data_IF_676325938408
#
_entry.id   IF_676325938408
#
_cell.length_a   1.000
_cell.length_b   1.000
_cell.length_c   1.000
_cell.angle_alpha   90.00
_cell.angle_beta   90.00
_cell.angle_gamma   90.00
#
_symmetry.space_group_name_H-M   'P 1'
#
loop_
_entity.id
_entity.type
_entity.pdbx_description
1 polymer ?
#
# COMPACT_ATOMS: atom_id res chain seq x y z
N UNK A 1 99.48 -12.49 0.62
CA UNK A 1 98.50 -11.47 0.92
C UNK A 1 97.33 -11.03 0.16
N UNK A 2 96.40 -11.91 0.40
CA UNK A 2 95.67 -11.34 -1.18
C UNK A 2 94.08 -11.55 -0.27
N UNK A 3 92.96 -11.53 -0.37
CA UNK A 3 92.41 -11.03 -1.55
C UNK A 3 91.14 -10.42 -1.80
N UNK A 4 91.17 -9.06 -2.13
CA UNK A 4 89.94 -7.94 -2.31
C UNK A 4 88.95 -7.83 -4.05
N UNK A 5 87.78 -8.18 -3.93
CA UNK A 5 87.30 -8.09 -4.84
C UNK A 5 85.45 -7.61 -4.19
N UNK A 6 84.74 -6.28 -3.71
CA UNK A 6 83.71 -6.46 -4.48
C UNK A 6 82.38 -6.44 -3.33
N UNK A 7 81.77 -5.07 -3.20
CA UNK A 7 80.28 -5.05 -3.35
C UNK A 7 79.50 -5.20 -1.81
N UNK A 8 78.52 -4.42 -1.40
CA UNK A 8 78.12 -3.18 -2.27
C UNK A 8 76.57 -3.05 -1.29
N UNK A 9 76.50 -1.61 -1.18
CA UNK A 9 74.94 -0.79 -0.32
C UNK A 9 74.54 -1.29 0.94
N UNK A 10 74.52 -0.99 1.65
CA UNK A 10 73.45 0.55 2.08
C UNK A 10 72.25 -0.26 2.29
N UNK A 11 70.78 0.01 2.84
CA UNK A 11 70.68 0.44 4.60
C UNK A 11 69.53 0.06 4.25
N UNK A 12 69.24 -0.18 5.63
CA UNK A 12 67.96 0.18 6.97
C UNK A 12 66.41 0.21 5.82
N UNK A 13 65.39 -1.16 6.10
CA UNK A 13 64.13 -0.56 6.02
C UNK A 13 63.19 -1.36 7.03
N UNK A 14 62.40 -0.72 7.69
CA UNK A 14 61.40 -1.55 8.72
C UNK A 14 60.34 -2.07 7.93
N UNK A 15 59.68 -2.92 8.77
CA UNK A 15 58.58 -4.00 7.96
C UNK A 15 57.56 -3.08 6.92
N UNK A 16 57.39 -3.87 6.06
CA UNK A 16 55.86 -3.16 5.29
C UNK A 16 54.75 -3.65 6.23
N UNK A 17 54.07 -2.83 7.10
CA UNK A 17 52.50 -2.88 6.93
C UNK A 17 51.57 -2.98 5.82
N UNK A 18 50.94 -4.17 5.56
CA UNK A 18 50.44 -4.42 4.39
C UNK A 18 48.96 -3.25 4.81
N UNK A 19 48.57 -2.32 4.60
CA UNK A 19 47.57 -1.67 4.13
C UNK A 19 46.62 -2.56 3.53
N UNK A 20 46.09 -3.38 4.47
CA UNK A 20 44.59 -3.90 3.52
C UNK A 20 43.35 -2.66 3.94
N UNK A 21 43.12 -2.36 3.00
CA UNK A 21 42.27 -1.03 2.52
C UNK A 21 40.62 -1.89 3.01
N UNK A 22 40.15 -1.61 4.06
CA UNK A 22 39.18 -2.58 4.32
C UNK A 22 38.06 -0.88 4.11
N UNK A 23 37.80 -1.12 2.86
CA UNK A 23 36.86 -0.44 2.38
C UNK A 23 35.51 -1.23 2.96
N UNK A 24 34.37 0.22 3.23
CA UNK A 24 33.23 -0.58 3.71
C UNK A 24 32.70 -1.27 3.09
N UNK A 25 32.46 -2.83 3.29
CA UNK A 25 31.65 -3.36 2.98
C UNK A 25 30.13 -3.49 3.11
N UNK A 26 29.49 -2.27 3.01
CA UNK A 26 28.01 -1.59 3.34
C UNK A 26 26.89 -2.39 1.96
N UNK A 27 27.80 -3.15 1.18
CA UNK A 27 26.87 -3.46 -0.05
C UNK A 27 25.81 -4.74 0.83
N UNK A 28 25.89 -5.62 1.67
CA UNK A 28 25.44 -6.66 2.12
C UNK A 28 24.22 -6.44 3.37
N UNK A 29 24.55 -5.21 3.94
CA UNK A 29 23.22 -4.94 4.97
C UNK A 29 21.89 -4.65 4.46
N UNK A 30 21.62 -4.07 3.45
CA UNK A 30 20.36 -3.63 2.88
C UNK A 30 19.78 -4.68 2.59
N UNK A 31 19.91 -6.19 2.18
CA UNK A 31 19.33 -7.27 1.57
C UNK A 31 18.77 -8.02 2.71
N UNK A 32 19.01 -7.97 3.85
CA UNK A 32 19.30 -8.60 4.78
C UNK A 32 17.35 -8.21 5.62
N UNK A 33 16.81 -7.45 5.78
CA UNK A 33 15.73 -6.86 6.70
C UNK A 33 14.99 -7.17 5.26
N UNK A 34 15.00 -7.31 3.84
CA UNK A 34 14.58 -7.18 2.98
C UNK A 34 13.60 -8.57 3.03
N UNK A 35 14.90 -9.85 3.30
CA UNK A 35 14.62 -11.09 3.45
C UNK A 35 13.56 -11.59 4.29
N UNK A 36 14.20 -10.95 5.70
CA UNK A 36 13.38 -10.80 6.73
C UNK A 36 12.26 -11.00 6.93
N UNK A 37 11.50 -9.86 6.03
CA UNK A 37 10.28 -8.81 6.25
C UNK A 37 9.40 -9.91 5.36
N UNK A 38 10.25 -10.48 4.23
CA UNK A 38 9.10 -11.67 3.43
C UNK A 38 9.13 -12.65 3.97
N UNK A 39 10.00 -13.08 4.77
CA UNK A 39 9.58 -14.58 5.78
C UNK A 39 8.26 -14.40 6.58
N UNK A 40 8.68 -12.99 7.34
CA UNK A 40 7.83 -12.70 8.30
C UNK A 40 6.03 -12.79 8.06
N UNK A 41 6.17 -11.85 6.32
CA UNK A 41 4.96 -12.13 6.27
C UNK A 41 4.13 -12.96 5.44
N UNK A 42 4.81 -14.25 5.10
CA UNK A 42 4.51 -15.22 4.71
C UNK A 42 4.19 -16.35 6.06
N UNK A 43 4.90 -16.27 7.07
CA UNK A 43 4.33 -16.81 7.65
C UNK A 43 3.02 -16.20 8.72
N UNK A 44 3.29 -14.71 9.09
CA UNK A 44 1.98 -14.27 9.53
C UNK A 44 0.90 -14.50 8.28
N UNK A 45 0.75 -14.26 7.17
CA UNK A 45 -0.53 -14.41 6.20
C UNK A 45 -0.82 -15.64 6.46
N UNK A 46 0.14 -16.71 5.74
CA UNK A 46 -0.40 -18.19 6.25
C UNK A 46 -1.37 -18.63 7.66
N UNK A 47 -0.76 -18.49 8.55
CA UNK A 47 -1.55 -18.56 10.25
C UNK A 47 -3.04 -17.70 9.93
N UNK A 48 -3.02 -16.53 9.41
CA UNK A 48 -3.97 -15.84 9.44
C UNK A 48 -5.09 -16.50 8.63
N UNK A 49 -4.44 -17.12 7.24
CA UNK A 49 -5.25 -17.38 6.58
C UNK A 49 -6.20 -18.83 6.93
N UNK A 50 -5.38 -19.51 7.65
CA UNK A 50 -5.43 -20.90 8.35
C UNK A 50 -6.51 -20.48 9.63
N UNK A 51 -6.17 -19.79 10.32
CA UNK A 51 -7.02 -19.91 11.82
C UNK A 51 -8.31 -18.72 11.66
N UNK A 52 -8.73 -17.91 10.11
CA UNK A 52 -9.52 -17.58 9.87
C UNK A 52 -10.51 -19.05 8.64
N UNK A 53 -9.95 -20.02 8.26
CA UNK A 53 -10.41 -20.36 7.23
C UNK A 53 -11.28 -21.80 8.23
N UNK A 54 -10.25 -22.12 9.52
CA UNK A 54 -10.54 -23.24 10.06
C UNK A 54 -11.95 -22.81 11.06
N UNK A 55 -12.00 -21.75 11.15
CA UNK A 55 -12.92 -21.12 12.17
C UNK A 55 -14.35 -21.69 12.13
N UNK A 56 -14.66 -22.51 12.76
CA UNK A 56 -15.91 -23.08 12.85
C UNK A 56 -16.80 -23.04 14.53
N UNK A 57 -17.97 -22.66 14.63
CA UNK A 57 -18.78 -23.65 15.75
C UNK A 57 -20.32 -23.94 15.51
N UNK A 58 -20.38 -24.56 16.48
CA UNK A 58 -21.99 -25.38 16.32
C UNK A 58 -22.90 -24.15 16.79
N UNK A 59 -24.17 -24.03 16.11
CA UNK A 59 -24.89 -23.45 16.86
C UNK A 59 -26.56 -24.14 16.85
N UNK A 60 -26.80 -24.19 17.87
CA UNK A 60 -27.96 -24.36 18.15
C UNK A 60 -29.45 -23.82 18.39
N UNK A 61 -30.12 -23.72 17.12
CA UNK A 61 -31.46 -23.34 17.07
C UNK A 61 -32.29 -24.35 18.15
N UNK A 62 -32.92 -23.27 18.73
CA UNK A 62 -34.36 -23.78 19.52
C UNK A 62 -35.60 -23.70 19.36
N UNK A 63 -36.40 -24.40 18.71
CA UNK A 63 -37.91 -24.30 18.11
C UNK A 63 -38.64 -24.57 19.38
N UNK A 64 -39.12 -23.80 20.34
CA UNK A 64 -39.96 -24.02 21.34
C UNK A 64 -41.58 -23.80 20.21
N UNK A 65 -42.51 -24.24 21.09
CA UNK A 65 -43.71 -24.40 20.46
C UNK A 65 -44.50 -22.95 21.48
N UNK A 66 -45.60 -22.48 21.19
CA UNK A 66 -46.46 -21.48 22.20
C UNK A 66 -46.32 -21.82 23.77
N UNK A 67 -46.21 -23.47 24.22
CA UNK A 67 -46.00 -23.87 25.07
C UNK A 67 -44.72 -23.57 26.11
N UNK A 68 -43.64 -23.06 25.23
CA UNK A 68 -42.84 -23.02 25.99
C UNK A 68 -41.91 -24.56 25.44
N UNK A 69 -42.10 -25.68 24.96
CA UNK A 69 -42.10 -26.95 24.85
C UNK A 69 -40.76 -26.86 23.56
N UNK A 70 -39.47 -27.14 23.76
CA UNK A 70 -38.63 -27.61 22.74
C UNK A 70 -39.23 -28.70 21.81
N UNK A 71 -39.65 -28.35 20.70
CA UNK A 71 -39.96 -29.17 19.98
C UNK A 71 -39.03 -29.40 18.68
N UNK A 72 -38.25 -29.29 18.28
CA UNK A 72 -36.92 -29.30 17.28
C UNK A 72 -36.05 -28.51 17.78
N UNK A 73 -34.52 -29.30 17.68
CA UNK A 73 -32.82 -28.46 18.09
C UNK A 73 -32.51 -28.72 16.49
N UNK A 74 -32.27 -27.65 16.23
CA UNK A 74 -31.90 -27.84 14.95
C UNK A 74 -30.37 -26.87 14.90
N UNK A 75 -29.32 -27.94 14.96
CA UNK A 75 -28.01 -28.10 15.21
C UNK A 75 -27.17 -27.77 13.86
N UNK A 76 -27.11 -26.40 13.87
CA UNK A 76 -26.26 -25.76 12.49
C UNK A 76 -24.77 -25.60 12.87
N UNK A 77 -23.97 -25.18 11.71
CA UNK A 77 -22.57 -25.10 11.89
C UNK A 77 -22.77 -23.40 11.80
N UNK A 78 -21.92 -22.57 11.98
CA UNK A 78 -21.55 -21.12 12.07
C UNK A 78 -20.27 -21.33 11.20
N UNK A 79 -20.00 -20.85 9.82
CA UNK A 79 -18.33 -20.96 9.37
C UNK A 79 -17.94 -19.49 9.16
N UNK A 80 -16.91 -19.50 8.67
CA UNK A 80 -16.58 -17.59 8.39
C UNK A 80 -17.07 -17.65 6.85
N UNK A 81 -17.05 -18.71 6.04
CA UNK A 81 -17.50 -18.61 4.67
C UNK A 81 -19.17 -18.15 4.36
N UNK A 82 -19.95 -17.69 5.13
CA UNK A 82 -21.19 -17.09 5.06
C UNK A 82 -20.88 -15.61 5.16
N UNK A 83 -19.64 -14.94 5.58
CA UNK A 83 -19.33 -13.74 5.39
C UNK A 83 -18.53 -13.45 4.04
N UNK A 84 -18.99 -13.15 2.95
CA UNK A 84 -18.08 -12.24 2.06
C UNK A 84 -16.65 -11.86 2.22
N UNK A 85 -17.08 -10.92 3.27
CA UNK A 85 -15.96 -10.02 4.09
C UNK A 85 -14.64 -11.24 4.27
N UNK A 86 -15.20 -12.04 5.12
CA UNK A 86 -14.19 -13.12 5.81
C UNK A 86 -13.77 -13.96 4.41
N UNK A 87 -14.10 -14.40 3.33
CA UNK A 87 -14.12 -14.71 2.32
C UNK A 87 -13.12 -14.50 1.77
N UNK A 88 -13.46 -12.89 1.25
CA UNK A 88 -12.22 -12.00 0.64
C UNK A 88 -10.53 -11.97 1.43
N UNK A 89 -10.89 -12.10 2.76
CA UNK A 89 -10.21 -11.69 3.79
C UNK A 89 -9.26 -13.12 3.79
N UNK A 90 -9.29 -14.55 3.56
CA UNK A 90 -8.59 -15.88 3.29
C UNK A 90 -7.97 -15.48 1.68
N UNK A 91 -9.10 -14.93 1.09
CA UNK A 91 -8.33 -15.18 -0.24
C UNK A 91 -6.98 -14.36 -0.85
N UNK A 92 -6.88 -13.09 -0.55
CA UNK A 92 -6.18 -12.00 -0.31
C UNK A 92 -4.77 -12.59 0.37
N UNK A 93 -5.14 -13.03 1.88
CA UNK A 93 -3.91 -13.57 2.15
C UNK A 93 -3.32 -14.89 1.33
N UNK A 94 -4.07 -15.76 0.91
CA UNK A 94 -3.41 -16.69 0.33
C UNK A 94 -3.00 -16.03 -0.58
N UNK A 95 -3.09 -15.29 -1.46
CA UNK A 95 -2.69 -14.49 -2.96
C UNK A 95 -1.54 -13.96 -2.35
N UNK A 96 -0.95 -12.99 -1.34
CA UNK A 96 0.11 -13.05 -0.45
C UNK A 96 1.55 -14.05 -0.15
N UNK A 97 0.44 -15.02 0.35
CA UNK A 97 1.44 -15.81 0.99
C UNK A 97 1.86 -16.33 -0.43
N UNK A 98 1.53 -16.65 -1.34
CA UNK A 98 1.85 -17.48 -2.53
C UNK A 98 2.96 -16.44 -3.50
N UNK A 99 2.70 -15.16 -3.56
CA UNK A 99 3.36 -14.00 -4.11
C UNK A 99 4.56 -13.96 -3.34
N UNK A 100 4.39 -13.66 -2.30
CA UNK A 100 5.51 -13.86 -0.88
C UNK A 100 6.68 -14.59 -1.59
N UNK A 101 6.26 -16.12 -1.40
CA UNK A 101 7.09 -17.49 -1.43
C UNK A 101 7.77 -17.38 -3.08
N UNK A 102 7.00 -16.81 -3.82
CA UNK A 102 7.55 -16.52 -5.30
C UNK A 102 8.78 -15.54 -5.40
N UNK A 103 8.25 -14.42 -4.49
CA UNK A 103 9.40 -13.22 -4.46
C UNK A 103 10.56 -13.41 -3.94
N UNK A 104 10.61 -14.06 -2.74
CA UNK A 104 11.55 -14.54 -2.43
C UNK A 104 12.58 -15.69 -2.73
N UNK A 105 11.79 -16.54 -3.47
CA UNK A 105 12.66 -17.58 -4.45
C UNK A 105 13.58 -16.53 -5.75
N UNK A 106 12.99 -15.76 -6.15
CA UNK A 106 13.14 -14.92 -7.47
C UNK A 106 14.31 -14.36 -7.03
N UNK A 107 13.97 -13.53 -5.26
CA UNK A 107 15.17 -13.09 -4.85
C UNK A 107 16.50 -13.80 -4.50
N UNK A 108 16.32 -15.08 -4.01
CA UNK A 108 17.59 -16.18 -3.74
C UNK A 108 18.38 -16.55 -5.31
N UNK A 109 17.64 -16.30 -6.64
CA UNK A 109 17.78 -17.34 -7.75
C UNK A 109 18.54 -16.01 -8.39
N UNK A 110 18.33 -14.66 -8.39
CA UNK A 110 18.92 -13.56 -9.05
C UNK A 110 19.33 -12.47 -8.27
N UNK A 111 20.61 -13.51 -7.71
CA UNK A 111 21.86 -12.61 -6.65
C UNK A 111 22.32 -11.02 -7.34
N UNK A 112 22.01 -11.20 -8.64
CA UNK A 112 22.38 -9.87 -9.41
C UNK A 112 21.27 -9.64 -10.34
N UNK A 113 20.39 -10.05 -10.48
CA UNK A 113 18.93 -9.43 -10.76
C UNK A 113 19.10 -8.24 -11.92
N UNK A 114 17.73 -8.78 -13.12
CA UNK A 114 17.99 -7.44 -13.86
C UNK A 114 17.03 -6.17 -13.16
N UNK A 115 17.42 -4.75 -13.50
CA UNK A 115 16.41 -3.96 -13.08
C UNK A 115 15.12 -3.78 -13.63
N UNK A 116 14.80 -3.92 -14.69
CA UNK A 116 13.57 -4.45 -15.28
C UNK A 116 12.71 -5.45 -14.03
N UNK A 117 13.16 -6.46 -13.82
CA UNK A 117 13.07 -7.93 -12.65
C UNK A 117 12.24 -6.37 -11.45
N UNK A 118 13.37 -5.44 -10.53
CA UNK A 118 13.42 -5.34 -9.36
C UNK A 118 12.16 -3.84 -9.67
N UNK A 119 11.81 -3.47 -10.64
CA UNK A 119 10.78 -2.37 -11.07
C UNK A 119 9.12 -3.10 -11.18
N UNK A 120 9.34 -4.05 -11.60
CA UNK A 120 7.91 -5.12 -11.82
C UNK A 120 7.90 -5.03 -10.04
N UNK A 121 8.51 -5.92 -9.37
CA UNK A 121 8.67 -6.40 -7.59
C UNK A 121 8.08 -5.42 -6.94
N UNK A 122 8.52 -4.27 -7.30
CA UNK A 122 8.36 -2.72 -6.55
C UNK A 122 6.65 -2.71 -6.77
N UNK A 123 6.33 -2.65 -7.68
CA UNK A 123 4.86 -2.44 -8.10
C UNK A 123 4.01 -3.61 -8.09
N UNK A 124 4.33 -4.79 -7.97
CA UNK A 124 3.76 -6.12 -7.27
C UNK A 124 3.58 -5.99 -5.67
N UNK A 125 4.95 -5.51 -4.98
CA UNK A 125 4.85 -5.69 -3.24
C UNK A 125 4.03 -4.22 -3.41
N UNK A 126 3.74 -3.18 -3.92
CA UNK A 126 2.56 -2.19 -3.53
C UNK A 126 1.20 -2.89 -4.07
N UNK A 127 0.90 -3.59 -4.69
CA UNK A 127 -0.18 -4.16 -5.10
C UNK A 127 -1.14 -4.97 -3.97
N UNK A 128 0.23 -5.74 -3.45
CA UNK A 128 -0.24 -6.50 -2.39
C UNK A 128 -0.45 -5.93 -0.92
N UNK A 129 0.46 -4.71 -0.59
CA UNK A 129 0.38 -3.18 0.40
C UNK A 129 -1.38 -3.36 0.03
N UNK A 130 -1.93 -2.74 -1.37
CA UNK A 130 -3.89 -2.28 -1.32
C UNK A 130 -4.27 -3.37 -0.88
N UNK A 131 -3.78 -4.39 -1.67
CA UNK A 131 -5.08 -5.75 -0.94
C UNK A 131 -5.10 -5.79 0.38
N UNK A 132 -3.86 -6.04 1.01
CA UNK A 132 -3.90 -6.36 2.14
C UNK A 132 -4.33 -5.47 3.44
N UNK A 133 -4.31 -4.22 3.53
CA UNK A 133 -4.94 -3.27 3.69
C UNK A 133 -6.19 -3.24 3.66
N UNK A 134 -6.79 -3.36 2.36
CA UNK A 134 -8.49 -3.11 1.93
C UNK A 134 -9.30 -4.26 2.89
N UNK A 135 -8.27 -5.89 2.59
CA UNK A 135 -8.73 -7.10 2.98
C UNK A 135 -9.38 -6.79 4.80
N UNK A 136 -8.50 -6.27 5.61
CA UNK A 136 -8.66 -6.33 7.01
C UNK A 136 -9.11 -5.15 7.46
N UNK A 137 -9.07 -3.96 6.32
CA UNK A 137 -10.46 -3.04 6.60
C UNK A 137 -11.83 -3.76 6.36
N UNK A 138 -12.00 -4.41 5.81
CA UNK A 138 -13.45 -5.44 5.28
C UNK A 138 -13.57 -6.09 6.32
N UNK A 139 -12.83 -7.13 7.12
CA UNK A 139 -13.03 -7.94 7.86
C UNK A 139 -12.81 -7.53 9.43
N UNK A 140 -12.02 -6.17 9.32
CA UNK A 140 -12.47 -5.46 10.61
C UNK A 140 -13.52 -4.78 10.54
N UNK A 141 -13.99 -4.06 9.53
CA UNK A 141 -16.13 -3.81 9.66
C UNK A 141 -16.66 -4.49 10.22
N UNK A 142 -16.60 -5.82 9.81
CA UNK A 142 -17.73 -6.95 9.75
C UNK A 142 -17.43 -7.56 11.12
N UNK A 143 -16.07 -7.29 11.89
CA UNK A 143 -16.03 -8.13 12.92
C UNK A 143 -16.28 -6.76 13.76
N UNK A 144 -16.28 -5.72 13.64
CA UNK A 144 -17.07 -5.15 15.03
C UNK A 144 -18.33 -5.03 15.27
N UNK A 145 -19.06 -5.05 13.72
CA UNK A 145 -20.52 -4.82 13.69
C UNK A 145 -21.09 -6.27 14.33
N UNK A 146 -19.72 -7.59 14.23
CA UNK A 146 -20.22 -8.59 15.01
C UNK A 146 -20.62 -8.59 16.43
N UNK A 147 -19.32 -8.22 16.92
CA UNK A 147 -19.00 -7.52 18.21
C UNK A 147 -20.22 -6.54 18.59
N UNK A 148 -19.88 -5.38 18.43
CA UNK A 148 -21.35 -3.78 19.03
C UNK A 148 -22.60 -4.41 18.46
N UNK A 149 -22.73 -4.95 17.42
CA UNK A 149 -24.31 -4.64 16.45
C UNK A 149 -24.31 -3.47 16.36
N UNK A 150 -25.63 -3.36 15.90
CA UNK A 150 -26.36 -2.74 14.93
C UNK A 150 -27.60 -1.95 15.21
N UNK A 151 -27.85 -1.72 16.35
CA UNK A 151 -29.63 -1.73 16.78
C UNK A 151 -30.52 -0.72 15.07
N UNK A 152 -30.19 0.30 14.90
CA UNK A 152 -29.98 1.11 14.07
C UNK A 152 -30.58 0.67 12.73
N UNK A 153 -29.87 -0.52 12.59
CA UNK A 153 -29.75 -0.97 11.11
C UNK A 153 -30.72 -2.73 11.15
N UNK A 154 -31.35 -2.93 12.57
CA UNK A 154 -31.57 -4.37 12.96
C UNK A 154 -30.22 -5.33 12.45
N UNK A 155 -29.08 -5.37 13.09
CA UNK A 155 -28.49 -5.92 13.11
C UNK A 155 -27.77 -6.27 14.57
N UNK A 156 -28.22 -7.91 14.86
CA UNK A 156 -28.20 -8.14 16.23
C UNK A 156 -26.81 -8.35 16.46
N UNK A 157 -26.03 -8.30 18.02
CA UNK A 157 -24.65 -8.71 18.12
C UNK A 157 -25.14 -10.40 18.28
N UNK A 158 -23.56 -11.32 17.68
CA UNK A 158 -23.36 -12.22 17.98
C UNK A 158 -22.36 -12.97 18.61
N UNK A 159 -21.24 -12.12 18.48
CA UNK A 159 -19.90 -12.77 18.88
C UNK A 159 -20.15 -13.32 20.79
N UNK A 160 -21.36 -12.58 21.39
CA UNK A 160 -21.50 -13.05 22.87
C UNK A 160 -21.91 -14.47 22.93
N UNK A 161 -22.66 -15.15 22.18
CA UNK A 161 -22.72 -16.46 22.11
C UNK A 161 -21.81 -17.35 21.60
N UNK A 162 -20.57 -16.77 20.69
CA UNK A 162 -19.93 -17.55 19.56
C UNK A 162 -18.26 -17.18 20.27
N UNK A 163 -17.71 -17.19 21.40
CA UNK A 163 -16.82 -16.15 21.77
C UNK A 163 -15.42 -16.94 21.37
N UNK A 164 -15.63 -18.68 20.71
CA UNK A 164 -14.36 -19.03 20.58
C UNK A 164 -14.13 -18.67 19.00
N UNK A 165 -15.28 -18.53 18.13
CA UNK A 165 -15.39 -18.28 16.59
C UNK A 165 -14.53 -17.06 16.58
N UNK A 166 -15.14 -16.12 17.43
CA UNK A 166 -15.35 -14.70 17.46
C UNK A 166 -13.39 -14.57 18.15
N UNK A 167 -12.81 -15.02 18.98
CA UNK A 167 -11.62 -15.04 18.91
C UNK A 167 -10.75 -15.41 17.91
N UNK A 168 -11.48 -16.60 17.13
CA UNK A 168 -10.43 -16.70 16.03
C UNK A 168 -10.23 -15.24 15.41
N UNK A 169 -11.74 -14.61 14.91
CA UNK A 169 -11.72 -13.87 13.86
C UNK A 169 -10.98 -12.79 13.89
N UNK A 170 -10.69 -12.28 15.32
CA UNK A 170 -10.32 -11.06 16.03
C UNK A 170 -8.30 -11.83 15.91
N UNK A 171 -8.45 -13.37 16.26
CA UNK A 171 -6.15 -13.18 16.46
C UNK A 171 -6.28 -13.30 15.10
N UNK A 172 -7.06 -13.63 13.87
CA UNK A 172 -6.69 -13.61 12.35
C UNK A 172 -6.28 -12.74 11.69
N UNK A 173 -7.33 -11.45 12.13
CA UNK A 173 -7.33 -10.13 11.27
C UNK A 173 -5.81 -9.36 12.22
N UNK A 174 -5.73 -9.50 13.69
CA UNK A 174 -4.33 -8.91 14.56
C UNK A 174 -3.35 -9.50 13.66
N UNK A 175 -3.07 -10.99 13.30
CA UNK A 175 -1.87 -11.29 12.11
C UNK A 175 -1.89 -10.64 10.84
N UNK A 176 -3.03 -10.40 10.29
CA UNK A 176 -2.69 -10.10 8.83
C UNK A 176 -2.61 -8.64 8.99
N UNK A 177 -3.06 -7.86 10.21
CA UNK A 177 -2.20 -6.55 10.16
C UNK A 177 -0.87 -6.16 10.32
N UNK A 178 -0.39 -7.04 11.08
CA UNK A 178 1.10 -7.27 11.10
C UNK A 178 1.88 -7.62 10.03
N UNK A 179 1.28 -8.41 9.23
CA UNK A 179 1.68 -8.75 7.73
C UNK A 179 1.89 -8.02 7.04
N UNK A 180 0.69 -6.90 7.07
CA UNK A 180 0.22 -5.67 6.46
C UNK A 180 1.56 -4.38 6.51
N UNK A 181 1.75 -4.91 7.88
CA UNK A 181 2.37 -3.43 8.41
C UNK A 181 4.58 -3.89 7.71
N UNK A 182 4.44 -4.94 7.75
CA UNK A 182 5.74 -6.05 7.23
C UNK A 182 5.52 -5.77 5.91
N UNK A 183 4.57 -5.82 5.18
CA UNK A 183 5.04 -5.46 3.32
C UNK A 183 4.79 -3.99 3.53
N UNK A 184 4.11 -3.04 4.24
CA UNK A 184 4.27 -1.57 4.07
C UNK A 184 5.72 -0.72 4.42
N UNK A 185 6.58 -1.60 5.43
CA UNK A 185 7.53 -1.42 5.83
C UNK A 185 9.05 -1.82 4.83
N UNK A 186 8.20 -3.08 3.98
CA UNK A 186 9.22 -3.45 2.77
C UNK A 186 9.17 -2.55 1.53
N UNK A 187 7.59 -2.20 1.08
CA UNK A 187 7.92 -1.27 0.19
C UNK A 187 8.49 0.08 0.69
N UNK A 188 8.25 0.79 1.88
CA UNK A 188 9.05 1.85 2.02
C UNK A 188 10.26 1.57 2.56
N UNK A 189 10.95 0.91 2.85
CA UNK A 189 12.66 0.84 2.74
C UNK A 189 13.22 0.24 1.51
N UNK A 190 11.99 -0.19 0.20
CA UNK A 190 12.62 0.35 -0.73
C UNK A 190 12.85 1.40 -1.40
N UNK A 191 11.59 2.26 -1.23
CA UNK A 191 11.63 3.66 -1.71
C UNK A 191 12.54 4.46 -0.93
N UNK A 192 12.84 3.97 -0.02
CA UNK A 192 14.24 4.69 0.67
C UNK A 192 15.34 4.40 -0.13
N UNK A 193 15.80 3.12 -0.21
CA UNK A 193 17.00 2.63 -1.00
C UNK A 193 17.07 3.14 -2.44
N UNK A 194 16.43 3.00 -3.23
CA UNK A 194 15.97 3.78 -4.56
C UNK A 194 16.33 5.18 -4.66
N UNK A 195 15.75 5.65 -3.29
CA UNK A 195 16.50 7.94 -3.02
C UNK A 195 17.55 7.81 -2.92
N UNK A 196 17.88 6.64 -1.68
CA UNK A 196 19.61 7.01 -1.20
C UNK A 196 20.55 6.78 -2.85
N UNK A 197 20.08 5.36 -3.64
CA UNK A 197 20.60 5.77 -4.80
C UNK A 197 20.46 6.37 -6.13
N UNK A 198 19.55 7.13 -5.96
CA UNK A 198 19.69 8.46 -6.70
C UNK A 198 20.39 9.67 -6.71
N UNK A 199 20.23 9.70 -5.38
CA UNK A 199 21.14 10.55 -4.70
C UNK A 199 22.72 10.54 -4.75
N UNK A 200 23.19 9.36 -4.87
CA UNK A 200 24.59 9.03 -5.12
C UNK A 200 25.01 9.02 -6.56
N UNK A 201 23.93 8.66 -7.39
CA UNK A 201 24.25 8.72 -9.26
C UNK A 201 24.38 10.36 -9.54
N UNK A 202 23.50 10.92 -8.75
CA UNK A 202 23.81 12.81 -8.88
C UNK A 202 24.52 13.26 -8.29
N UNK A 203 25.06 12.44 -7.34
CA UNK A 203 26.67 13.25 -6.98
C UNK A 203 27.77 12.89 -7.66
N UNK A 204 27.43 11.52 -7.96
CA UNK A 204 28.71 11.61 -8.68
C UNK A 204 28.88 11.70 -9.76
N UNK A 205 27.48 11.89 -10.73
CA UNK A 205 27.60 12.97 -11.65
C UNK A 205 28.14 14.36 -12.09
N UNK A 206 27.53 14.99 -10.70
CA UNK A 206 28.16 16.33 -10.20
C UNK A 206 29.56 16.38 -9.95
N UNK A 207 30.36 15.63 -9.52
CA UNK A 207 31.76 15.57 -8.91
C UNK A 207 32.20 15.09 -10.40
N UNK A 208 31.80 14.11 -11.29
CA UNK A 208 32.47 14.32 -12.62
C UNK A 208 32.40 15.19 -13.51
N UNK A 209 31.36 15.46 -13.48
CA UNK A 209 31.38 17.26 -14.44
C UNK A 209 31.94 18.68 -13.89
N UNK A 210 32.39 18.19 -12.68
CA UNK A 210 32.82 19.32 -12.24
C UNK A 210 34.29 19.23 -12.55
N UNK A 211 35.12 17.93 -12.10
CA UNK A 211 36.24 17.54 -12.73
C UNK A 211 36.40 17.75 -13.96
N UNK A 212 35.72 17.56 -15.07
CA UNK A 212 35.81 17.72 -16.63
C UNK A 212 36.09 19.12 -16.86
N UNK A 213 34.70 19.80 -16.34
CA UNK A 213 34.71 21.36 -16.14
C UNK A 213 36.59 22.21 -15.55
N UNK A 214 37.09 21.04 -14.94
CA UNK A 214 38.18 21.46 -14.50
C UNK A 214 39.32 21.27 -15.52
N UNK A 215 39.41 20.11 -16.17
CA UNK A 215 40.10 19.75 -16.89
C UNK A 215 40.33 20.51 -18.02
N UNK A 216 39.18 20.72 -18.73
CA UNK A 216 38.83 21.76 -19.44
C UNK A 216 39.03 22.84 -19.23
N UNK A 217 39.21 23.77 -18.30
CA UNK A 217 39.58 24.92 -17.71
C UNK A 217 40.69 24.85 -17.62
N UNK A 218 41.52 24.01 -17.30
CA UNK A 218 43.11 23.81 -17.10
C UNK A 218 44.08 24.46 -18.08
N UNK A 219 44.44 25.49 -18.28
CA UNK A 219 45.26 25.74 -19.77
C UNK A 219 46.77 25.54 -19.99
N UNK A 220 46.99 24.37 -19.63
CA UNK A 220 48.72 23.68 -20.13
C UNK A 220 48.85 21.87 -19.86
N UNK A 221 48.70 21.75 -20.90
CA UNK A 221 49.86 20.56 -21.34
C UNK A 221 48.97 20.36 -23.06
N UNK A 222 49.45 20.82 -23.82
CA UNK A 222 49.85 20.84 -25.10
C UNK A 222 50.44 19.86 -25.58
N UNK A 223 50.59 18.49 -25.61
CA UNK A 223 51.47 17.15 -25.88
C UNK A 223 50.89 17.48 -27.05
N UNK A 224 51.83 17.86 -28.47
CA UNK A 224 51.37 17.94 -29.85
C UNK A 224 52.45 16.22 -30.11
N UNK A 225 51.51 15.19 -30.80
CA UNK A 225 51.84 14.15 -31.63
C UNK A 225 50.35 14.22 -32.56
N UNK A 226 51.22 14.74 -33.60
CA UNK A 226 50.14 14.68 -34.91
C UNK A 226 50.32 13.03 -35.28
N UNK A 227 49.17 12.48 -35.99
CA UNK A 227 49.26 11.82 -37.06
C UNK A 227 47.72 11.52 -37.39
N UNK A 228 47.64 11.85 -38.55
CA UNK A 228 46.39 12.04 -39.59
C UNK A 228 45.61 10.33 -39.74
N UNK A 229 44.75 9.98 -39.18
CA UNK A 229 44.27 8.79 -40.03
C UNK A 229 42.69 9.03 -39.97
N UNK A 230 42.59 9.33 -41.25
CA UNK A 230 41.47 8.91 -41.95
C UNK A 230 40.71 7.75 -41.79
N UNK A 231 39.59 8.27 -40.96
CA UNK A 231 38.43 6.82 -41.11
C UNK A 231 37.28 7.69 -40.69
N UNK A 232 36.19 7.55 -41.82
CA UNK A 232 35.10 8.20 -41.73
C UNK A 232 33.47 7.11 -41.73
N UNK A 233 33.14 6.83 -40.28
CA UNK A 233 32.26 5.92 -40.23
C UNK A 233 31.00 7.05 -40.59
N UNK A 234 30.19 6.96 -41.80
CA UNK A 234 29.05 7.74 -41.71
C UNK A 234 28.03 7.45 -40.79
N UNK A 235 27.83 8.62 -39.98
CA UNK A 235 27.15 8.60 -38.54
C UNK A 235 25.93 9.51 -38.88
N UNK A 236 24.79 8.60 -39.72
CA UNK A 236 23.72 9.44 -39.90
C UNK A 236 22.93 10.34 -38.60
N UNK A 237 23.13 11.60 -39.22
CA UNK A 237 22.98 12.19 -37.79
C UNK A 237 21.29 13.09 -37.31
N UNK A 238 20.46 11.88 -38.11
CA UNK A 238 19.34 11.85 -37.90
C UNK A 238 18.76 11.27 -36.80
N UNK A 239 19.77 9.91 -36.29
CA UNK A 239 19.57 8.86 -35.36
C UNK A 239 19.85 9.24 -33.86
N UNK A 240 21.21 9.96 -34.15
CA UNK A 240 21.87 10.46 -33.08
C UNK A 240 20.78 11.74 -32.52
N UNK A 241 20.03 12.45 -33.21
CA UNK A 241 19.59 13.61 -32.90
C UNK A 241 18.11 12.85 -32.24
N UNK A 242 17.55 12.08 -32.70
CA UNK A 242 16.33 11.10 -32.25
C UNK A 242 16.91 10.34 -31.03
N UNK A 243 17.58 9.75 -30.83
CA UNK A 243 18.60 8.88 -29.56
C UNK A 243 18.55 10.83 -28.52
N UNK A 244 19.19 11.41 -28.61
CA UNK A 244 19.37 12.69 -28.05
C UNK A 244 17.85 13.05 -27.62
N UNK A 245 17.20 13.30 -28.56
CA UNK A 245 15.59 13.67 -27.96
C UNK A 245 14.78 12.56 -27.42
N UNK A 246 14.90 11.70 -27.68
CA UNK A 246 14.51 10.51 -26.50
C UNK A 246 14.93 10.12 -24.92
N UNK A 247 16.54 10.57 -25.40
CA UNK A 247 16.73 10.89 -23.86
C UNK A 247 16.89 12.00 -23.87
N UNK A 248 16.55 13.27 -24.06
CA UNK A 248 15.89 14.57 -23.62
C UNK A 248 14.88 14.55 -22.83
N UNK A 249 13.91 13.71 -23.59
CA UNK A 249 12.30 13.90 -23.12
C UNK A 249 12.68 12.68 -21.64
N UNK A 250 13.34 11.94 -21.74
CA UNK A 250 13.57 10.52 -20.64
C UNK A 250 13.93 11.47 -19.84
N UNK A 251 15.33 12.73 -19.90
CA UNK A 251 16.18 12.96 -18.63
C UNK A 251 15.44 14.43 -18.31
N UNK A 252 13.93 14.53 -18.75
CA UNK A 252 13.09 16.10 -18.31
C UNK A 252 12.35 16.28 -17.11
N UNK A 253 12.80 16.63 -16.17
CA UNK A 253 12.20 16.51 -14.67
C UNK A 253 9.99 16.91 -14.97
N UNK A 254 10.29 18.23 -16.19
CA UNK A 254 8.76 18.18 -16.33
C UNK A 254 7.78 17.16 -17.26
N UNK A 255 8.43 15.99 -17.17
CA UNK A 255 7.21 15.31 -17.99
C UNK A 255 6.72 14.79 -16.89
N UNK A 256 7.22 14.28 -15.50
CA UNK A 256 6.59 13.98 -14.60
C UNK A 256 6.14 14.69 -13.67
N UNK A 257 6.45 15.94 -13.30
CA UNK A 257 5.91 16.66 -12.82
C UNK A 257 4.41 17.39 -12.96
N UNK A 258 4.35 17.15 -14.09
CA UNK A 258 2.97 17.74 -14.82
C UNK A 258 1.60 16.82 -14.67
N UNK A 259 1.86 15.31 -14.33
CA UNK A 259 0.71 14.13 -14.05
C UNK A 259 0.73 14.13 -12.92
N UNK A 260 1.80 14.18 -12.05
CA UNK A 260 1.86 14.08 -10.42
C UNK A 260 0.89 15.45 -10.04
N UNK A 261 0.71 16.72 -10.38
CA UNK A 261 0.27 17.83 -10.36
C UNK A 261 -1.43 17.57 -10.70
N UNK A 262 -1.79 17.17 -11.63
CA UNK A 262 -3.04 16.70 -12.15
C UNK A 262 -3.78 15.78 -11.60
N UNK A 263 -2.97 14.58 -10.92
CA UNK A 263 -3.71 13.68 -10.43
C UNK A 263 -3.67 13.94 -8.64
N UNK A 264 -2.47 14.97 -8.56
CA UNK A 264 -3.56 14.96 -6.70
C UNK A 264 -4.59 16.23 -7.08
N UNK A 265 -4.49 17.20 -7.84
CA UNK A 265 -5.88 18.09 -8.24
C UNK A 265 -7.06 17.00 -7.94
N UNK A 266 -6.65 15.97 -8.79
CA UNK A 266 -8.04 14.77 -8.93
C UNK A 266 -8.30 14.24 -7.83
N UNK A 267 -7.55 13.54 -7.13
CA UNK A 267 -7.99 13.13 -5.53
C UNK A 267 -8.10 14.54 -4.55
N UNK A 268 -7.89 15.49 -4.91
CA UNK A 268 -8.22 16.45 -4.06
C UNK A 268 -9.69 16.58 -4.07
N UNK A 269 -10.18 16.66 -5.16
CA UNK A 269 -11.78 17.29 -5.56
C UNK A 269 -12.56 15.92 -5.61
N UNK A 270 -12.05 14.73 -5.72
CA UNK A 270 -12.74 13.22 -5.23
C UNK A 270 -12.56 13.14 -3.81
N UNK A 271 -11.70 13.00 -3.08
CA UNK A 271 -12.13 12.86 -1.90
C UNK A 271 -12.72 13.62 -0.69
N UNK A 272 -12.95 15.11 -1.25
CA UNK A 272 -13.44 16.22 -0.73
C UNK A 272 -15.23 16.08 -1.18
N UNK A 273 -15.61 15.66 -1.75
CA UNK A 273 -16.45 15.12 -2.50
C UNK A 273 -16.89 14.38 -1.92
N UNK A 274 -16.39 12.94 -1.83
CA UNK A 274 -16.77 11.24 -1.62
C UNK A 274 -16.85 11.89 0.28
N UNK A 275 -15.93 12.19 0.75
CA UNK A 275 -16.13 12.80 2.60
C UNK A 275 -17.61 13.63 2.82
N UNK A 276 -17.99 14.58 2.20
CA UNK A 276 -19.16 15.39 2.33
C UNK A 276 -20.56 14.32 1.78
N UNK A 277 -20.23 13.87 0.76
CA UNK A 277 -21.40 12.92 0.39
C UNK A 277 -21.86 11.86 1.47
N UNK A 278 -20.80 11.08 1.63
CA UNK A 278 -20.97 10.50 2.60
C UNK A 278 -21.40 10.74 4.02
N UNK A 279 -20.45 11.81 4.76
CA UNK A 279 -21.34 12.83 5.71
C UNK A 279 -22.49 13.51 5.96
N UNK A 280 -22.82 13.50 4.71
CA UNK A 280 -24.34 13.95 5.05
C UNK A 280 -25.38 12.79 4.44
N UNK A 281 -25.37 11.84 3.98
CA UNK A 281 -25.81 11.01 4.07
C UNK A 281 -27.08 10.35 5.10
N UNK A 282 -27.51 10.96 4.85
CA UNK A 282 -29.50 10.88 5.69
C UNK A 282 -30.66 10.31 4.82
N UNK A 283 -31.50 10.02 5.66
CA UNK A 283 -32.96 9.20 5.21
C UNK A 283 -33.21 9.01 6.21
N UNK A 284 -34.81 9.64 6.04
CA UNK A 284 -35.66 9.48 7.02
C UNK A 284 -36.62 8.34 7.14
N UNK A 285 -37.07 7.39 7.97
CA UNK A 285 -37.76 6.43 7.34
C UNK A 285 -39.02 6.41 8.66
N UNK A 286 -40.83 6.26 8.21
CA UNK A 286 -41.48 5.71 9.40
C UNK A 286 -41.36 4.35 9.66
N UNK A 287 -41.52 4.14 10.99
CA UNK A 287 -41.82 2.71 11.69
C UNK A 287 -43.13 2.96 12.05
N UNK A 288 -43.44 1.98 11.51
CA UNK A 288 -45.52 1.52 12.35
C UNK A 288 -45.62 0.76 12.88
N UNK A 289 -45.29 0.85 13.81
CA UNK A 289 -45.82 -0.04 15.41
C UNK A 289 -47.07 -0.35 15.64
N UNK A 290 -47.49 -1.35 15.40
CA UNK A 290 -48.89 -1.85 15.53
C UNK A 290 -49.01 -2.59 17.35
N UNK A 291 -49.66 -1.87 18.02
CA UNK A 291 -50.28 -3.85 19.27
C UNK A 291 -50.84 -4.59 18.20
N UNK A 292 -50.58 -5.93 19.28
CA UNK A 292 -51.37 -6.96 18.24
C UNK A 292 -52.73 -7.01 18.90
N UNK A 293 -52.74 -5.75 19.98
CA UNK A 293 -54.47 -6.00 20.80
C UNK A 293 -54.73 -4.84 20.79
N UNK A 294 -54.51 -3.78 19.45
CA UNK A 294 -55.05 -1.88 19.39
C UNK A 294 -55.38 -2.03 18.42
N UNK A 295 -55.80 -1.54 17.36
CA UNK A 295 -56.18 -0.93 16.24
C UNK A 295 -55.66 0.19 15.81
N UNK A 296 -54.63 0.94 16.96
CA UNK A 296 -53.57 1.84 17.49
C UNK A 296 -52.43 1.44 16.74
N UNK A 297 -52.31 2.54 15.34
CA UNK A 297 -50.78 2.30 14.28
C UNK A 297 -50.42 3.41 15.24
N UNK A 298 -49.24 3.29 16.08
CA UNK A 298 -48.54 4.61 16.33
C UNK A 298 -47.33 4.65 15.14
N UNK A 299 -46.81 5.47 14.27
CA UNK A 299 -45.90 6.22 13.14
C UNK A 299 -44.59 6.77 14.14
N UNK A 300 -43.70 6.45 13.98
CA UNK A 300 -43.14 7.18 15.12
C UNK A 300 -41.58 7.52 13.91
N UNK A 301 -40.89 8.41 13.15
CA UNK A 301 -40.01 8.88 12.50
C UNK A 301 -38.55 8.50 13.19
N UNK A 302 -38.08 7.72 12.42
CA UNK A 302 -36.39 7.38 12.62
C UNK A 302 -35.66 7.82 11.59
N UNK A 303 -34.75 8.57 11.80
CA UNK A 303 -33.60 9.22 10.94
C UNK A 303 -32.35 8.15 11.09
N UNK A 304 -32.01 7.58 9.39
CA UNK A 304 -30.67 6.66 9.71
C UNK A 304 -29.99 7.87 9.07
N UNK A 305 -28.43 7.86 9.50
CA UNK A 305 -27.64 8.58 9.43
C UNK A 305 -26.17 7.48 9.13
N UNK A 306 -25.37 8.04 7.98
CA UNK A 306 -24.21 7.46 8.04
C UNK A 306 -23.05 7.03 9.31
N UNK A 307 -23.45 8.26 9.76
CA UNK A 307 -22.80 8.36 11.18
C UNK A 307 -23.09 7.67 12.30
N UNK A 308 -23.97 6.05 12.32
CA UNK A 308 -24.48 5.88 13.05
C UNK A 308 -23.56 3.91 12.76
N UNK A 309 -22.25 4.03 11.53
CA UNK A 309 -21.81 3.04 11.28
C UNK A 309 -20.24 3.94 11.70
N UNK A 310 -19.44 3.26 12.51
CA UNK A 310 -18.22 2.56 12.62
C UNK A 310 -17.40 2.74 11.49
N UNK A 311 -17.54 2.19 10.50
CA UNK A 311 -17.18 2.12 9.15
C UNK A 311 -17.37 3.10 8.32
N UNK A 312 -18.35 3.13 8.18
CA UNK A 312 -19.09 4.84 7.53
C UNK A 312 -17.76 6.14 7.99
N UNK A 313 -18.15 6.36 9.53
CA UNK A 313 -17.33 7.44 10.11
C UNK A 313 -15.95 7.15 9.58
N UNK A 314 -15.23 5.93 9.78
CA UNK A 314 -13.59 5.84 9.55
C UNK A 314 -13.42 6.54 8.34
N UNK A 315 -14.26 5.98 7.18
CA UNK A 315 -14.11 6.29 5.69
C UNK A 315 -14.46 8.23 5.51
N UNK A 316 -15.11 8.81 6.51
CA UNK A 316 -15.37 10.38 6.52
C UNK A 316 -13.82 10.53 6.58
N UNK A 317 -13.57 9.85 7.80
CA UNK A 317 -12.35 10.88 8.72
C UNK A 317 -10.90 9.80 7.57
N UNK A 318 -10.98 9.04 7.19
CA UNK A 318 -9.80 8.59 5.97
C UNK A 318 -9.77 9.70 5.04
N UNK A 319 -11.11 10.24 4.35
CA UNK A 319 -11.04 10.54 3.23
C UNK A 319 -10.70 12.05 3.06
N UNK A 320 -10.84 12.77 4.59
CA UNK A 320 -10.53 14.02 5.21
C UNK A 320 -9.36 14.19 5.26
N UNK A 321 -8.40 13.09 6.29
CA UNK A 321 -7.21 13.22 6.41
C UNK A 321 -6.36 13.24 4.89
N UNK A 322 -6.41 12.21 3.98
CA UNK A 322 -6.22 12.67 2.68
C UNK A 322 -6.16 13.86 1.98
N UNK A 323 -7.42 14.48 1.73
CA UNK A 323 -7.60 15.83 1.55
C UNK A 323 -6.58 16.87 1.74
N UNK A 324 -6.58 16.71 3.28
CA UNK A 324 -6.34 18.17 4.39
C UNK A 324 -4.46 17.73 3.71
N UNK A 325 -3.68 16.12 3.82
CA UNK A 325 -2.26 16.02 3.31
C UNK A 325 -2.38 16.41 1.94
N UNK A 326 -3.42 16.20 0.93
CA UNK A 326 -2.81 16.56 -0.62
C UNK A 326 -2.85 17.42 -0.91
N UNK A 327 -3.45 18.50 -0.26
CA UNK A 327 -3.75 19.88 -0.28
C UNK A 327 -2.09 20.51 0.35
N UNK A 328 -1.94 19.76 1.46
CA UNK A 328 -0.43 20.30 1.96
C UNK A 328 0.83 20.03 1.11
N UNK A 329 0.98 19.57 0.79
CA UNK A 329 1.63 17.97 -0.34
C UNK A 329 1.56 19.19 -1.39
N UNK A 330 0.50 19.50 -1.95
CA UNK A 330 0.66 20.19 -3.51
C UNK A 330 1.34 21.81 -2.90
N UNK A 331 0.92 22.18 -1.92
CA UNK A 331 1.48 23.46 -1.44
C UNK A 331 2.46 23.54 -1.23
N UNK A 332 3.51 22.64 -0.30
CA UNK A 332 4.62 22.21 -0.56
C UNK A 332 5.58 22.08 -1.93
N UNK A 333 4.76 21.29 -2.85
CA UNK A 333 5.24 20.85 -4.51
C UNK A 333 5.76 22.11 -5.45
N UNK A 334 4.66 23.13 -4.94
CA UNK A 334 4.54 24.22 -5.33
C UNK A 334 5.59 25.60 -5.27
N UNK A 335 5.46 25.65 -3.67
CA UNK A 335 6.60 26.63 -3.35
C UNK A 335 7.72 26.35 -3.04
N UNK A 336 8.42 25.09 -3.14
CA UNK A 336 9.42 24.02 -3.51
C UNK A 336 9.97 23.90 -5.20
N UNK A 337 9.80 25.22 -5.67
CA UNK A 337 10.40 25.34 -6.86
C UNK A 337 11.47 25.01 -7.49
N UNK A 338 12.18 25.28 -6.17
CA UNK A 338 14.09 25.15 -6.26
C UNK A 338 14.25 23.76 -5.99
N UNK A 339 13.45 22.73 -5.60
CA UNK A 339 13.70 21.37 -5.44
C UNK A 339 15.08 21.22 -4.82
N UNK A 340 14.79 21.03 -3.19
CA UNK A 340 15.13 20.62 -2.02
C UNK A 340 14.71 19.68 -1.99
N UNK A 341 16.13 18.24 -2.40
CA UNK A 341 16.17 16.68 -2.58
C UNK A 341 15.31 16.29 -1.23
N UNK A 342 15.71 17.17 0.16
CA UNK A 342 15.74 16.70 0.96
C UNK A 342 14.04 16.62 1.72
N UNK A 343 12.81 17.35 0.76
CA UNK A 343 12.04 17.32 0.57
C UNK A 343 10.64 16.09 0.20
N UNK A 344 11.96 15.31 -0.60
CA UNK A 344 10.74 14.33 -1.66
C UNK A 344 10.32 13.19 -0.56
N UNK A 345 11.86 12.36 -0.38
CA UNK A 345 11.32 11.54 0.75
C UNK A 345 10.12 11.37 1.29
N UNK A 346 10.38 12.40 2.45
CA UNK A 346 9.38 12.18 3.47
C UNK A 346 7.28 12.27 2.78
N UNK A 347 7.83 13.28 1.82
CA UNK A 347 6.09 13.00 0.82
C UNK A 347 6.18 11.71 0.38
N UNK A 348 6.93 10.61 -0.60
CA UNK A 348 6.53 9.36 -0.84
C UNK A 348 6.44 8.66 0.14
N UNK A 349 6.64 8.66 1.43
CA UNK A 349 6.66 7.76 2.18
C UNK A 349 4.82 8.19 2.81
N UNK A 350 5.29 9.27 2.86
CA UNK A 350 3.23 9.83 3.23
C UNK A 350 2.83 9.64 1.95
N UNK A 351 2.68 9.86 1.10
CA UNK A 351 2.06 9.38 -0.15
C UNK A 351 1.59 7.78 0.25
N UNK A 352 2.32 6.86 0.35
CA UNK A 352 2.26 5.50 0.63
C UNK A 352 1.37 5.09 1.47
N UNK A 353 1.41 6.05 2.54
CA UNK A 353 0.34 5.85 4.06
C UNK A 353 -1.60 6.21 3.40
N UNK A 354 -0.73 7.22 2.30
CA UNK A 354 -2.31 7.68 2.54
C UNK A 354 -3.13 7.02 1.37
N UNK A 355 -2.40 6.14 0.21
CA UNK A 355 -3.03 5.05 -0.56
C UNK A 355 -3.14 3.60 0.45
N UNK A 356 -2.30 2.95 1.84
CA UNK A 356 -3.10 2.04 2.04
C UNK A 356 -4.31 2.51 3.30
N UNK A 357 -3.89 3.98 3.79
CA UNK A 357 -5.39 4.52 4.60
C UNK A 357 -6.78 4.43 3.53
N UNK A 358 -6.44 4.94 2.12
CA UNK A 358 -7.96 4.87 1.35
C UNK A 358 -8.11 3.72 1.29
N UNK A 359 -7.47 2.92 0.68
CA UNK A 359 -7.84 1.20 0.47
C UNK A 359 -8.57 0.33 1.82
N UNK A 360 -8.00 0.64 3.04
CA UNK A 360 -8.52 0.19 3.94
C UNK A 360 -9.80 0.45 4.13
N UNK A 361 -10.14 2.20 4.38
CA UNK A 361 -11.35 2.58 4.53
C UNK A 361 -12.67 2.20 4.12
N UNK A 362 -11.82 2.47 2.14
CA UNK A 362 -12.88 1.70 1.19
C UNK A 362 -13.14 0.50 1.53
N UNK A 363 -12.20 -0.76 1.20
CA UNK A 363 -12.71 -1.96 1.96
C UNK A 363 -13.43 -2.24 2.91
N UNK A 364 -13.13 -1.22 4.21
CA UNK A 364 -14.45 -1.27 5.50
C UNK A 364 -15.88 -1.08 4.73
N UNK A 365 -15.94 0.25 4.40
CA UNK A 365 -17.44 0.75 3.96
C UNK A 365 -17.86 -0.14 2.70
N UNK A 366 -17.28 -0.90 1.73
CA UNK A 366 -17.82 -1.53 0.81
C UNK A 366 -18.47 -2.97 1.63
N UNK A 367 -17.50 -3.21 2.68
CA UNK A 367 -18.10 -4.84 3.54
C UNK A 367 -19.51 -4.36 3.74
N UNK A 368 -19.43 -3.42 4.61
CA UNK A 368 -21.00 -2.92 5.23
C UNK A 368 -21.65 -2.38 4.22
N UNK A 369 -21.42 -1.87 3.34
CA UNK A 369 -22.60 -1.21 1.72
C UNK A 369 -23.03 -2.89 1.38
N UNK A 370 -22.30 -3.97 0.96
CA UNK A 370 -22.63 -5.01 0.89
C UNK A 370 -23.46 -6.08 1.53
N UNK A 371 -22.97 -5.78 2.93
CA UNK A 371 -23.93 -6.78 3.33
C UNK A 371 -25.18 -5.85 3.91
N UNK A 372 -25.41 -4.25 4.10
CA UNK A 372 -26.86 -3.76 3.92
C UNK A 372 -27.68 -4.18 2.35
N UNK A 373 -27.01 -4.08 1.31
CA UNK A 373 -28.00 -4.54 -0.08
C UNK A 373 -28.14 -5.97 -0.18
N UNK A 374 -27.23 -6.83 0.12
CA UNK A 374 -27.54 -8.30 -0.04
C UNK A 374 -28.59 -8.92 1.20
N UNK A 375 -27.51 -8.48 2.75
CA UNK A 375 -28.44 -9.16 4.00
C UNK A 375 -27.63 -10.72 3.96
N UNK A 376 -27.40 -11.14 5.33
CA UNK A 376 -26.89 -11.99 5.36
C UNK A 376 -27.84 -12.88 6.27
N UNK A 377 -29.00 -13.84 6.28
CA UNK A 377 -29.91 -14.54 6.82
C UNK A 377 -29.09 -15.29 7.69
N UNK A 378 -28.21 -16.20 7.29
CA UNK A 378 -27.11 -17.15 8.37
C UNK A 378 -26.95 -16.50 9.56
N UNK A 379 -26.73 -15.14 9.85
CA UNK A 379 -26.04 -14.40 10.62
C UNK A 379 -27.46 -13.29 11.52
N UNK A 380 -28.22 -13.48 11.11
CA UNK A 380 -29.60 -12.31 10.85
C UNK A 380 -29.75 -11.40 10.85
N UNK A 381 -28.77 -11.40 9.63
CA UNK A 381 -28.48 -9.37 9.30
C UNK A 381 -29.72 -9.20 7.71
N UNK A 382 -30.77 -8.86 8.33
CA UNK A 382 -31.68 -8.29 7.19
C UNK A 382 -31.14 -7.92 5.89
N UNK A 383 -31.55 -7.77 4.90
CA UNK A 383 -31.63 -6.03 3.92
C UNK A 383 -32.06 -4.92 4.43
N UNK A 384 -31.11 -4.16 4.06
CA UNK A 384 -31.56 -2.63 4.33
C UNK A 384 -32.31 -1.20 3.53
N UNK A 385 -30.93 -1.86 2.55
CA UNK A 385 -30.95 -0.86 1.49
C UNK A 385 -32.42 -0.60 0.54
N UNK A 386 -34.15 -2.03 0.93
CA UNK A 386 -34.24 -1.81 0.10
C UNK A 386 -35.22 -0.66 0.41
N UNK A 387 -35.26 -0.44 1.51
CA UNK A 387 -36.68 0.74 2.09
C UNK A 387 -35.95 1.97 2.21
N UNK A 388 -34.53 1.79 2.20
CA UNK A 388 -33.54 3.32 2.56
C UNK A 388 -32.67 3.42 0.88
N UNK A 389 -33.26 3.48 -0.18
CA UNK A 389 -32.97 3.24 -1.26
C UNK A 389 -31.58 5.10 -1.50
N UNK A 390 -32.38 6.21 -1.05
CA UNK A 390 -31.31 7.55 -1.16
C UNK A 390 -29.95 7.33 -0.62
N UNK A 391 -30.32 7.10 0.77
CA UNK A 391 -29.33 7.03 1.63
C UNK A 391 -28.02 6.16 1.12
N UNK A 392 -28.91 4.78 0.95
CA UNK A 392 -28.04 3.30 0.27
C UNK A 392 -26.94 4.45 -1.00
N UNK A 393 -27.68 4.89 -1.94
CA UNK A 393 -27.45 5.56 -3.79
C UNK A 393 -26.22 6.46 -2.91
N UNK A 394 -25.93 7.06 -1.72
CA UNK A 394 -25.28 8.30 -1.58
C UNK A 394 -23.74 7.61 -0.78
N UNK A 395 -23.95 6.49 0.00
CA UNK A 395 -23.50 5.54 0.92
C UNK A 395 -22.44 5.05 -1.06
N UNK A 396 -22.81 4.32 -1.89
CA UNK A 396 -22.14 4.09 -2.80
C UNK A 396 -21.72 4.94 -4.06
N UNK A 397 -22.41 5.64 -3.80
CA UNK A 397 -22.12 6.96 -5.09
C UNK A 397 -20.44 7.87 -4.04
N UNK A 398 -20.50 7.72 -3.17
CA UNK A 398 -19.34 8.12 -2.33
C UNK A 398 -17.98 6.90 -2.47
N UNK A 399 -18.53 5.83 -1.89
CA UNK A 399 -17.45 4.76 -2.04
C UNK A 399 -17.07 4.76 -3.51
N UNK A 400 -18.11 4.84 -4.72
CA UNK A 400 -17.23 4.98 -6.38
C UNK A 400 -16.00 6.20 -5.88
N UNK A 401 -16.49 7.32 -5.87
CA UNK A 401 -15.50 8.50 -5.83
C UNK A 401 -13.95 8.45 -4.99
N UNK A 402 -14.31 7.85 -4.04
CA UNK A 402 -12.84 7.72 -3.26
C UNK A 402 -12.57 6.31 -3.76
N UNK A 403 -13.09 5.45 -4.15
CA UNK A 403 -11.96 4.20 -5.20
C UNK A 403 -11.53 4.71 -5.98
N UNK A 404 -12.34 5.68 -7.36
CA UNK A 404 -11.24 6.68 -8.32
C UNK A 404 -10.04 7.02 -7.52
N UNK A 405 -10.36 8.16 -6.47
CA UNK A 405 -9.55 8.68 -6.10
C UNK A 405 -7.93 7.91 -5.34
N UNK A 406 -8.49 6.36 -4.97
CA UNK A 406 -7.42 5.57 -4.16
C UNK A 406 -6.71 4.94 -5.91
N UNK A 407 -7.32 4.74 -6.31
CA UNK A 407 -6.80 4.84 -7.97
C UNK A 407 -5.93 5.81 -8.60
N UNK A 408 -6.45 6.83 -8.65
CA UNK A 408 -5.18 8.22 -9.18
C UNK A 408 -4.18 8.41 -7.65
N UNK A 409 -4.52 7.86 -7.00
CA UNK A 409 -2.98 8.09 -5.56
C UNK A 409 -1.92 7.28 -5.80
N UNK A 410 -2.72 5.56 -5.73
CA UNK A 410 -1.86 4.30 -6.53
C UNK A 410 -1.22 4.79 -7.94
N UNK A 411 -1.89 5.41 -8.60
CA UNK A 411 -0.93 5.44 -9.63
C UNK A 411 0.18 6.76 -9.60
N UNK A 412 -0.11 8.02 -8.91
CA UNK A 412 0.57 8.53 -8.38
C UNK A 412 2.37 7.67 -8.24
N UNK A 413 1.46 7.18 -6.93
CA UNK A 413 2.82 6.67 -6.26
C UNK A 413 3.62 5.80 -7.07
N UNK A 414 3.01 4.71 -8.41
CA UNK A 414 3.76 3.86 -8.97
C UNK A 414 4.58 4.99 -10.03
N UNK A 415 4.15 5.81 -10.54
CA UNK A 415 4.68 6.66 -11.45
C UNK A 415 6.23 7.54 -10.68
N UNK A 416 6.04 7.36 -9.51
CA UNK A 416 7.30 7.90 -8.31
C UNK A 416 8.21 7.13 -8.41
N UNK A 417 7.93 5.42 -8.19
CA UNK A 417 8.70 4.77 -7.70
C UNK A 417 9.26 4.55 -9.23
N UNK A 418 8.62 4.54 -10.61
CA UNK A 418 9.34 4.14 -12.09
C UNK A 418 9.96 5.43 -12.05
N UNK A 419 9.86 6.86 -11.47
CA UNK A 419 10.64 7.94 -12.07
C UNK A 419 11.88 7.51 -11.48
N UNK A 420 12.00 6.88 -9.94
CA UNK A 420 13.07 6.86 -9.13
C UNK A 420 14.44 5.33 -9.77
N UNK A 421 13.43 4.54 -10.23
CA UNK A 421 13.76 3.41 -11.03
C UNK A 421 14.47 3.53 -12.33
N UNK A 422 14.02 4.54 -13.19
CA UNK A 422 14.80 5.28 -14.37
C UNK A 422 16.10 6.19 -13.96
N UNK A 423 15.82 6.80 -12.96
CA UNK A 423 16.90 7.70 -12.43
C UNK A 423 17.99 7.62 -11.84
N UNK A 424 17.78 6.29 -11.49
CA UNK A 424 19.03 5.57 -10.95
C UNK A 424 20.31 4.74 -11.32
N UNK A 425 19.53 4.66 -12.76
CA UNK A 425 19.81 3.90 -14.12
C UNK A 425 21.28 5.05 -14.39
#
# INVERSE_FOLDING_TARGET
>A
MEDQSRSGFDGTQAPRTQGHSIGPSTSGSMKLPGYILRIVAIVLTFVSAIVMGVAKEPVTVIESNNSGQTVNTFTGSIRTRYSSAFVYFIVVNVIVLIYSIISLAMALLNRGGSRRIAMHLSIADLVMVVLLFSCNGAAAAISVVADKGLIRFAWPKFCYALHKFCGHIKASIILSMFASMAYMLLVGLGIIDLHMRFQYANISHFHLSHLISFFLSSPSVSLSLGMESQFKPGFDGTQAAASRANEAAAASPSLVRLPGFVLRGIAIVLTFISAIVMGVAKEDVTLIVGSVDSTTTISYNASIKSTYSAAYVYFIVANVLVFVYTLISLVISLANRSGSRSMELPLNIADLLMVALLFSSNGAAIAIDIVAEHGQSRLGWGKFCGDVHKFCGHVAASIVLSMIASLAYMILVTITMVGLHKGSQ
#
